data_IF_852581329506
#
_entry.id   IF_852581329506
#
_cell.length_a   1.000
_cell.length_b   1.000
_cell.length_c   1.000
_cell.angle_alpha   90.00
_cell.angle_beta   90.00
_cell.angle_gamma   90.00
#
_symmetry.space_group_name_H-M   'P 1'
#
loop_
_entity.id
_entity.type
_entity.pdbx_description
1 polymer ?
#
# COMPACT_ATOMS: atom_id res chain seq x y z
N UNK A 1 -5.24 1.42 -13.47
CA UNK A 1 -6.01 2.34 -14.50
C UNK A 1 -6.55 1.85 -14.88
N UNK A 2 -8.22 2.36 -15.03
CA UNK A 2 -9.20 1.65 -16.11
C UNK A 2 -9.66 2.69 -17.41
N UNK A 3 -10.82 1.93 -18.15
CA UNK A 3 -10.44 3.34 -19.20
C UNK A 3 -11.72 4.65 -18.83
N UNK A 4 -11.84 4.63 -17.39
CA UNK A 4 -12.43 5.68 -16.59
C UNK A 4 -11.80 6.16 -15.66
N UNK A 5 -10.22 6.30 -15.90
CA UNK A 5 -9.36 6.85 -14.76
C UNK A 5 -8.73 6.01 -13.86
N UNK A 6 -7.72 6.60 -12.88
CA UNK A 6 -7.49 5.53 -11.66
C UNK A 6 -8.38 5.47 -10.79
N UNK A 7 -8.36 4.03 -9.97
CA UNK A 7 -9.52 3.67 -9.19
C UNK A 7 -8.55 2.95 -8.18
N UNK A 8 -9.41 2.59 -6.85
CA UNK A 8 -8.62 1.98 -5.57
C UNK A 8 -8.99 2.97 -4.05
N UNK A 9 -8.71 2.18 -3.36
CA UNK A 9 -9.20 3.10 -1.99
C UNK A 9 -8.37 4.21 -1.92
N UNK A 10 -7.32 3.79 -2.05
CA UNK A 10 -6.19 5.62 -1.89
C UNK A 10 -6.64 6.52 -3.03
N UNK A 11 -7.06 6.00 -4.17
CA UNK A 11 -7.77 7.15 -5.34
C UNK A 11 -9.29 7.52 -4.79
N UNK A 12 -10.04 6.83 -4.18
CA UNK A 12 -11.17 7.72 -3.37
C UNK A 12 -10.88 8.52 -2.58
N UNK A 13 -9.61 8.10 -1.78
CA UNK A 13 -9.57 9.39 -0.56
C UNK A 13 -8.99 10.43 -1.17
N UNK A 14 -7.89 10.58 -2.06
CA UNK A 14 -7.51 11.51 -2.56
C UNK A 14 -8.51 12.09 -3.18
N UNK A 15 -9.69 11.56 -4.11
CA UNK A 15 -10.99 12.08 -4.90
C UNK A 15 -11.39 13.28 -4.04
N UNK A 16 -12.01 12.06 -3.07
CA UNK A 16 -13.14 12.86 -1.76
C UNK A 16 -11.91 14.03 -0.79
N UNK A 17 -10.63 13.78 -0.98
CA UNK A 17 -10.18 15.22 -0.28
C UNK A 17 -10.11 16.35 -0.87
N UNK A 18 -9.99 16.36 -2.52
CA UNK A 18 -10.09 17.22 -3.30
C UNK A 18 -11.14 18.02 -3.64
N UNK A 19 -12.39 16.95 -3.55
CA UNK A 19 -13.51 17.64 -3.09
C UNK A 19 -14.04 18.37 -1.81
N UNK A 20 -13.26 18.04 -0.85
CA UNK A 20 -13.33 18.51 0.48
C UNK A 20 -13.05 19.38 0.40
N UNK A 21 -11.57 20.04 -0.17
CA UNK A 21 -10.88 21.48 0.20
C UNK A 21 -11.69 22.22 -1.19
N UNK A 22 -11.75 21.75 -2.60
CA UNK A 22 -11.50 22.50 -3.81
C UNK A 22 -12.76 22.46 -4.41
N UNK A 23 -13.94 21.51 -3.43
CA UNK A 23 -15.53 21.74 -3.70
C UNK A 23 -15.58 20.71 -4.96
N UNK A 24 -15.07 19.83 -5.69
CA UNK A 24 -14.27 19.77 -7.04
C UNK A 24 -13.59 18.47 -6.74
N UNK A 25 -14.01 17.17 -6.71
CA UNK A 25 -12.90 15.65 -6.74
C UNK A 25 -12.22 15.58 -7.81
N UNK A 26 -12.44 16.24 -8.93
CA UNK A 26 -11.45 16.20 -10.49
C UNK A 26 -10.36 17.22 -10.16
N UNK A 27 -10.34 18.06 -9.12
CA UNK A 27 -9.82 19.27 -9.23
C UNK A 27 -8.02 18.51 -8.52
N UNK A 28 -7.56 18.45 -9.59
CA UNK A 28 -6.58 17.68 -8.51
C UNK A 28 -5.08 17.18 -10.13
N UNK A 29 -4.12 17.81 -10.04
CA UNK A 29 -2.81 16.59 -10.65
C UNK A 29 -2.35 15.55 -9.94
N UNK A 30 -1.92 14.60 -11.00
CA UNK A 30 -1.33 13.29 -10.28
C UNK A 30 -0.15 12.99 -11.22
N UNK A 31 0.81 13.10 -9.82
CA UNK A 31 2.46 12.70 -10.20
C UNK A 31 2.59 11.29 -9.85
N UNK A 32 3.05 10.41 -10.56
CA UNK A 32 2.82 8.83 -10.39
C UNK A 32 4.33 8.76 -9.68
N UNK A 33 4.14 8.22 -8.30
CA UNK A 33 5.78 7.81 -7.68
C UNK A 33 6.10 6.12 -6.97
N UNK A 34 6.79 5.84 -6.96
CA UNK A 34 7.71 4.90 -6.58
C UNK A 34 7.66 4.94 -5.55
N UNK A 35 7.77 3.74 -4.20
CA UNK A 35 8.46 3.49 -3.13
C UNK A 35 9.43 4.49 -2.59
N UNK A 36 10.45 4.09 -3.30
CA UNK A 36 11.92 5.45 -3.56
C UNK A 36 12.39 6.08 -3.59
N UNK A 37 10.79 7.06 -4.28
CA UNK A 37 10.97 8.23 -4.67
C UNK A 37 9.98 9.46 -4.12
N UNK A 38 8.80 8.75 -3.11
CA UNK A 38 7.90 9.29 -2.28
C UNK A 38 8.23 10.61 -1.44
N UNK A 39 9.36 10.42 -0.29
CA UNK A 39 9.81 11.25 0.13
C UNK A 39 10.66 12.62 -0.64
N UNK A 40 11.37 12.38 -1.58
CA UNK A 40 11.78 13.51 -2.34
C UNK A 40 11.22 14.00 -3.03
N UNK A 41 9.67 13.71 -3.45
CA UNK A 41 8.63 14.88 -4.18
C UNK A 41 7.59 15.46 -3.60
N UNK A 42 8.05 14.92 -2.22
CA UNK A 42 7.16 15.96 -1.22
C UNK A 42 8.60 17.37 -0.74
N UNK A 43 9.67 16.27 -0.19
CA UNK A 43 10.67 17.29 0.51
C UNK A 43 11.08 18.51 -1.05
N UNK A 44 10.86 18.38 -2.46
CA UNK A 44 11.14 19.23 -3.15
C UNK A 44 10.20 20.38 -3.67
N UNK A 45 8.84 20.19 -3.09
CA UNK A 45 7.53 20.67 -3.36
C UNK A 45 7.21 20.40 -4.51
N UNK A 46 7.65 19.31 -4.86
CA UNK A 46 7.00 19.03 -6.58
C UNK A 46 5.36 18.27 -6.35
N UNK A 47 4.96 17.88 -5.04
CA UNK A 47 4.02 17.69 -4.85
C UNK A 47 3.39 17.95 -3.30
N UNK A 48 1.95 18.28 -2.71
CA UNK A 48 1.43 18.88 -1.68
C UNK A 48 0.81 17.31 -1.16
N UNK A 49 0.45 16.24 -1.27
CA UNK A 49 0.35 14.96 -0.74
C UNK A 49 0.59 14.01 -1.56
N UNK A 50 1.08 12.93 -0.53
CA UNK A 50 1.20 11.26 -1.59
C UNK A 50 0.40 10.40 -0.93
N UNK A 51 -0.16 9.93 -1.52
CA UNK A 51 -0.84 8.54 -1.40
C UNK A 51 -0.44 7.47 -2.02
N UNK A 52 -0.14 6.35 -1.52
CA UNK A 52 0.93 5.24 -2.08
C UNK A 52 1.05 4.22 -1.28
N UNK A 53 -0.24 3.53 -0.83
CA UNK A 53 -0.04 2.67 0.56
C UNK A 53 1.11 3.12 1.40
N UNK A 54 1.08 4.09 1.88
CA UNK A 54 2.28 5.04 2.75
C UNK A 54 2.78 4.67 3.78
N UNK A 55 3.08 3.37 4.55
CA UNK A 55 3.55 3.30 5.61
C UNK A 55 3.67 4.13 6.72
N UNK A 56 3.47 4.48 7.71
CA UNK A 56 3.66 5.66 8.66
C UNK A 56 5.00 4.71 9.37
N UNK A 57 6.41 5.86 9.53
CA UNK A 57 7.46 4.66 10.16
C UNK A 57 8.38 5.77 10.66
N UNK A 58 8.66 5.70 11.91
CA UNK A 58 9.58 6.70 12.40
C UNK A 58 10.76 7.02 11.65
N UNK A 59 11.67 6.91 10.68
CA UNK A 59 12.51 7.15 9.90
C UNK A 59 11.48 7.89 8.90
N UNK A 60 10.54 8.04 8.21
CA UNK A 60 10.38 8.65 7.73
C UNK A 60 9.49 10.11 8.13
N UNK A 61 8.98 9.91 9.30
CA UNK A 61 8.55 11.06 10.16
C UNK A 61 9.62 12.04 10.40
N UNK A 62 11.09 11.71 10.32
CA UNK A 62 12.33 12.37 10.53
C UNK A 62 12.21 13.71 9.09
N UNK A 63 11.98 13.07 8.16
CA UNK A 63 11.87 13.41 6.83
C UNK A 63 10.56 14.23 6.38
N UNK A 64 9.40 14.12 6.75
CA UNK A 64 8.29 14.05 6.39
C UNK A 64 7.19 14.15 7.02
N UNK A 65 5.96 14.97 7.15
CA UNK A 65 4.59 14.73 8.10
C UNK A 65 3.75 13.59 7.37
N UNK A 66 2.78 12.81 8.21
CA UNK A 66 2.03 12.09 7.66
C UNK A 66 0.62 12.64 8.68
N UNK A 67 -0.50 12.71 7.84
CA UNK A 67 -1.89 12.14 8.28
C UNK A 67 -2.21 10.93 8.82
N UNK A 68 -3.02 10.89 9.32
CA UNK A 68 -4.05 9.65 9.60
C UNK A 68 -3.52 8.82 10.63
N UNK A 69 -3.00 7.51 10.75
CA UNK A 69 -3.45 6.56 9.58
C UNK A 69 -4.75 6.81 8.94
N UNK A 70 -5.07 6.00 7.84
CA UNK A 70 -6.36 5.83 7.20
C UNK A 70 -6.54 4.47 6.94
N UNK A 71 -5.59 3.56 7.30
CA UNK A 71 -5.83 2.14 6.65
C UNK A 71 -4.86 1.74 7.20
N UNK A 72 -4.92 0.17 8.11
CA UNK A 72 -3.98 -0.79 8.73
C UNK A 72 -3.99 -2.53 7.95
N UNK A 73 -2.67 -2.74 7.38
CA UNK A 73 -2.79 -3.82 6.15
C UNK A 73 -1.71 -4.27 7.36
N UNK A 74 -1.08 -5.48 6.65
CA UNK A 74 -0.09 -6.78 7.08
C UNK A 74 0.85 -6.85 5.73
N UNK A 75 2.05 -7.47 5.89
CA UNK A 75 2.81 -7.97 4.75
C UNK A 75 1.83 -9.78 4.49
N UNK A 76 1.99 -9.68 3.55
CA UNK A 76 1.74 -11.62 2.59
C UNK A 76 2.88 -11.58 1.94
N UNK A 77 2.62 -13.30 1.59
CA UNK A 77 3.31 -13.61 0.74
C UNK A 77 3.12 -14.11 -0.68
N UNK A 78 3.16 -13.69 -1.78
CA UNK A 78 2.30 -14.18 -3.09
C UNK A 78 3.16 -14.48 -4.29
N UNK A 79 2.61 -16.02 -4.64
CA UNK A 79 3.70 -16.78 -5.71
C UNK A 79 2.64 -17.41 -6.78
N UNK A 80 3.51 -17.83 -7.55
CA UNK A 80 2.82 -18.50 -8.64
C UNK A 80 1.38 -19.43 -8.08
N UNK A 81 0.41 -19.48 -8.80
CA UNK A 81 -0.74 -20.44 -8.77
C UNK A 81 -0.18 -21.90 -9.13
N UNK A 82 -0.60 -22.59 -8.32
CA UNK A 82 0.18 -24.17 -8.03
C UNK A 82 1.46 -24.24 -7.23
N UNK A 83 2.02 -23.29 -6.93
CA UNK A 83 3.14 -23.42 -6.23
C UNK A 83 2.87 -24.63 -4.52
N UNK A 84 4.10 -25.53 -4.68
CA UNK A 84 3.86 -26.23 -3.24
C UNK A 84 5.21 -26.25 -2.40
N UNK A 85 6.05 -25.33 -2.54
CA UNK A 85 7.29 -25.05 -2.20
C UNK A 85 7.29 -24.16 -1.01
N UNK A 86 6.81 -22.87 -1.54
CA UNK A 86 6.52 -22.09 -0.57
C UNK A 86 5.35 -22.01 0.23
N UNK A 87 5.03 -22.36 1.43
CA UNK A 87 4.37 -22.14 1.79
C UNK A 87 3.11 -21.38 3.12
N UNK A 88 4.21 -20.11 3.10
CA UNK A 88 3.93 -19.20 4.03
C UNK A 88 5.85 -18.11 4.46
N UNK A 89 5.71 -17.42 5.08
CA UNK A 89 6.70 -17.06 5.00
C UNK A 89 8.17 -17.40 6.02
N UNK A 90 7.46 -18.79 6.82
CA UNK A 90 8.21 -19.46 7.16
C UNK A 90 9.52 -20.46 6.81
N UNK A 91 8.80 -20.54 5.35
CA UNK A 91 9.06 -21.43 4.27
C UNK A 91 9.66 -20.21 3.57
N UNK A 92 10.53 -19.77 3.41
CA UNK A 92 11.22 -18.28 2.69
C UNK A 92 12.97 -18.49 3.09
N UNK A 93 13.15 -19.15 3.85
CA UNK A 93 14.45 -20.15 3.76
C UNK A 93 15.19 -19.93 2.92
N UNK A 94 16.33 -19.58 2.49
CA UNK A 94 17.02 -19.70 1.12
C UNK A 94 16.34 -20.09 0.02
N UNK A 95 15.24 -19.30 -0.28
CA UNK A 95 14.76 -18.55 -1.06
C UNK A 95 15.05 -17.45 -1.73
N UNK A 96 14.78 -17.12 -3.14
CA UNK A 96 14.94 -15.61 -3.97
C UNK A 96 13.45 -14.99 -3.45
N UNK A 97 13.39 -14.16 -2.89
CA UNK A 97 12.32 -13.14 -2.06
C UNK A 97 12.17 -11.77 -3.04
N UNK A 98 11.31 -11.25 -3.58
CA UNK A 98 11.36 -10.39 -4.29
C UNK A 98 10.42 -9.18 -2.98
N UNK A 99 10.91 -8.09 -3.33
CA UNK A 99 10.50 -6.53 -2.85
C UNK A 99 10.47 -5.47 -3.47
N UNK A 100 9.86 -4.34 -2.81
CA UNK A 100 10.24 -3.22 -3.23
C UNK A 100 11.04 -2.52 -2.50
N UNK A 101 11.70 -1.58 -3.74
CA UNK A 101 13.11 -0.59 -3.00
C UNK A 101 12.25 0.82 -2.53
N UNK A 102 12.94 0.59 -1.39
CA UNK A 102 12.07 2.24 -0.10
C UNK A 102 10.76 1.83 0.26
N UNK A 103 10.52 0.81 0.23
CA UNK A 103 8.87 -0.53 0.83
C UNK A 103 9.79 -0.48 2.58
N UNK A 104 8.76 -0.77 3.78
CA UNK A 104 8.85 -1.58 4.49
C UNK A 104 9.42 -2.89 4.27
N UNK A 105 9.11 -3.53 2.81
CA UNK A 105 9.68 -5.10 2.85
C UNK A 105 10.75 -5.20 3.12
N UNK A 106 11.81 -5.04 2.29
CA UNK A 106 13.11 -5.43 3.22
C UNK A 106 13.60 -5.20 3.90
N UNK A 107 13.25 -4.82 5.23
CA UNK A 107 13.02 -4.15 6.87
C UNK A 107 12.71 -5.99 7.57
N UNK A 108 11.21 -6.10 6.73
CA UNK A 108 10.34 -7.18 7.23
C UNK A 108 10.58 -8.27 7.11
N UNK A 109 11.74 -8.78 5.50
CA UNK A 109 12.15 -9.84 5.32
C UNK A 109 13.58 -10.23 6.06
N UNK A 110 13.86 -8.75 6.52
CA UNK A 110 15.37 -9.01 7.27
C UNK A 110 14.87 -9.58 8.77
N UNK A 111 14.13 -9.35 9.11
CA UNK A 111 13.23 -9.69 10.25
C UNK A 111 12.16 -11.21 10.58
N UNK A 112 11.67 -11.47 9.38
CA UNK A 112 10.67 -12.49 9.69
C UNK A 112 11.23 -13.44 8.76
N UNK A 113 12.18 -13.40 7.82
CA UNK A 113 12.80 -14.42 6.76
C UNK A 113 14.51 -13.74 6.70
N UNK A 114 15.29 -13.85 7.52
CA UNK A 114 16.25 -13.45 7.84
C UNK A 114 17.66 -14.78 6.78
N UNK A 115 16.81 -15.94 6.60
CA UNK A 115 17.69 -16.99 5.86
C UNK A 115 17.25 -16.39 4.39
N UNK A 116 16.11 -15.21 3.68
CA UNK A 116 16.17 -15.33 2.42
C UNK A 116 16.58 -14.52 1.95
N UNK A 117 17.08 -14.68 0.30
CA UNK A 117 17.60 -13.99 -0.50
C UNK A 117 17.05 -12.75 -1.21
N UNK A 118 17.04 -11.61 -0.58
CA UNK A 118 15.76 -10.49 -0.91
C UNK A 118 16.36 -9.82 -2.28
N UNK A 119 15.45 -9.53 -3.69
CA UNK A 119 16.23 -9.08 -4.25
C UNK A 119 15.15 -7.69 -4.42
N UNK A 120 15.54 -6.84 -4.45
CA UNK A 120 14.57 -5.38 -4.82
C UNK A 120 14.55 -5.09 -5.47
N UNK A 121 13.43 -4.25 -6.32
CA UNK A 121 12.67 -3.91 -7.71
C UNK A 121 12.15 -2.65 -7.44
N UNK A 122 12.41 -1.91 -8.51
CA UNK A 122 11.56 -0.66 -8.21
C UNK A 122 10.31 -0.64 -8.31
N UNK A 123 9.27 -1.12 -8.59
CA UNK A 123 7.85 -1.53 -8.31
C UNK A 123 7.22 -2.45 -8.32
N UNK A 124 5.99 -2.93 -7.85
CA UNK A 124 4.93 -3.78 -8.13
C UNK A 124 4.87 -4.85 -9.45
N UNK A 125 4.67 -3.98 -10.52
CA UNK A 125 4.87 -4.82 -11.76
C UNK A 125 6.64 -5.26 -11.96
N UNK A 126 7.70 -5.06 -12.13
CA UNK A 126 9.07 -5.55 -11.73
C UNK A 126 9.05 -6.83 -11.04
N UNK A 127 8.59 -6.36 -9.95
CA UNK A 127 8.80 -8.02 -8.50
C UNK A 127 7.69 -8.77 -9.47
N UNK A 128 6.57 -8.48 -9.94
CA UNK A 128 5.46 -9.17 -10.23
C UNK A 128 6.15 -10.25 -11.90
N UNK A 129 6.61 -9.53 -12.25
CA UNK A 129 7.55 -10.00 -13.45
C UNK A 129 8.67 -11.13 -13.29
N UNK A 130 9.54 -10.62 -12.08
CA UNK A 130 10.34 -11.41 -11.79
C UNK A 130 9.51 -12.22 -11.12
N UNK A 131 8.72 -12.51 -10.62
CA UNK A 131 7.66 -13.69 -9.86
C UNK A 131 7.60 -15.19 -11.09
N UNK A 132 6.79 -13.92 -12.38
CA UNK A 132 6.33 -14.79 -13.62
C UNK A 132 7.51 -15.31 -14.27
N UNK A 133 7.97 -14.65 -14.41
CA UNK A 133 9.56 -15.58 -14.82
C UNK A 133 10.22 -16.48 -13.99
N UNK A 134 10.07 -16.52 -13.20
CA UNK A 134 10.79 -17.61 -12.39
C UNK A 134 12.44 -17.08 -11.99
N UNK A 135 12.37 -16.06 -11.98
CA UNK A 135 13.71 -15.26 -11.21
C UNK A 135 13.90 -15.14 -10.31
N UNK A 136 12.57 -14.80 -9.07
CA UNK A 136 12.22 -15.06 -7.65
C UNK A 136 11.42 -16.17 -7.54
N UNK A 137 11.19 -17.01 -6.11
CA UNK A 137 9.97 -17.53 -5.60
C UNK A 137 8.93 -17.49 -5.29
N UNK A 138 9.26 -16.17 -4.53
CA UNK A 138 8.40 -15.34 -4.31
C UNK A 138 8.31 -14.13 -3.94
N UNK A 139 7.04 -13.27 -4.05
CA UNK A 139 6.81 -11.82 -3.65
C UNK A 139 6.18 -11.18 -2.49
N UNK A 140 7.16 -10.16 -1.47
CA UNK A 140 6.66 -9.73 -0.70
C UNK A 140 6.46 -8.41 -0.22
N UNK A 141 4.85 -8.17 0.16
CA UNK A 141 4.45 -6.57 0.09
C UNK A 141 3.24 -6.66 0.99
N UNK A 142 2.47 -5.61 0.59
CA UNK A 142 0.95 -5.46 1.55
C UNK A 142 0.07 -6.26 0.93
N UNK A 143 -0.55 -6.66 1.63
CA UNK A 143 -1.66 -7.69 1.16
C UNK A 143 -2.75 -7.18 0.38
N UNK A 144 -2.94 -6.09 0.49
CA UNK A 144 -4.46 -5.12 -0.25
C UNK A 144 -3.47 -4.87 -1.81
N UNK A 145 -2.00 -4.79 -1.85
CA UNK A 145 -1.58 -4.87 -3.03
C UNK A 145 -1.49 -6.43 -4.09
N UNK A 146 -1.24 -7.09 -3.03
CA UNK A 146 -1.25 -8.22 -3.76
C UNK A 146 -2.75 -9.18 -3.52
N UNK A 147 -3.89 -8.67 -3.04
CA UNK A 147 -5.00 -8.62 -3.34
C UNK A 147 -5.68 -8.35 -4.86
N UNK A 148 -5.16 -6.89 -5.12
CA UNK A 148 -5.25 -6.47 -6.26
C UNK A 148 -4.24 -7.22 -7.73
N UNK A 149 -3.46 -7.35 -7.86
CA UNK A 149 -2.66 -8.39 -8.20
C UNK A 149 -3.42 -9.98 -8.57
N UNK A 150 -3.88 -10.21 -7.39
CA UNK A 150 -4.58 -11.54 -8.14
C UNK A 150 -6.07 -11.27 -8.31
N UNK A 151 -6.69 -10.87 -8.43
CA UNK A 151 -7.66 -9.79 -9.02
C UNK A 151 -7.51 -9.51 -10.58
N UNK A 152 -6.46 -8.84 -10.62
CA UNK A 152 -6.23 -8.43 -12.33
C UNK A 152 -5.86 -9.70 -12.54
N UNK A 153 -5.36 -10.67 -12.18
CA UNK A 153 -4.62 -11.65 -12.74
C UNK A 153 -4.77 -12.69 -12.58
N UNK A 154 -6.25 -13.48 -12.55
CA UNK A 154 -6.91 -14.54 -12.30
C UNK A 154 -6.49 -16.20 -12.85
N UNK A 155 -6.05 -16.71 -11.54
CA UNK A 155 -5.35 -18.00 -12.03
C UNK A 155 -3.60 -17.73 -12.13
N UNK A 156 -3.05 -16.61 -11.82
CA UNK A 156 -1.56 -16.46 -11.93
C UNK A 156 -1.00 -16.79 -10.68
N UNK A 157 -2.08 -16.21 -9.73
CA UNK A 157 -0.68 -15.50 -8.60
C UNK A 157 -2.03 -16.51 -7.73
N UNK A 158 -1.20 -16.63 -6.18
CA UNK A 158 -2.01 -16.92 -4.82
C UNK A 158 -1.24 -16.26 -3.83
N UNK A 159 -2.10 -16.28 -2.48
CA UNK A 159 -1.17 -16.12 -1.20
C UNK A 159 -0.54 -17.59 -0.35
N UNK A 160 0.55 -17.79 -0.36
CA UNK A 160 0.82 -18.61 0.24
C UNK A 160 1.02 -17.83 2.22
N UNK A 161 0.25 -18.93 2.79
CA UNK A 161 0.16 -19.01 4.50
C UNK A 161 -0.37 -17.54 4.60
N UNK A 162 -0.74 -17.21 5.79
CA UNK A 162 -1.48 -16.01 6.76
C UNK A 162 -0.66 -14.63 5.85
N UNK A 163 -1.18 -13.95 6.61
CA UNK A 163 -0.56 -12.39 6.61
C UNK A 163 0.46 -12.52 8.04
N UNK A 164 1.57 -11.56 8.02
CA UNK A 164 2.31 -11.71 8.67
C UNK A 164 3.11 -10.12 8.87
N UNK A 165 3.98 -10.45 10.37
CA UNK A 165 4.57 -9.04 10.12
C UNK A 165 3.64 -8.20 11.58
N UNK A 166 4.08 -6.94 11.50
CA UNK A 166 3.20 -5.75 12.47
C UNK A 166 2.07 -4.99 11.47
N UNK A 167 1.35 -4.21 12.46
CA UNK A 167 0.16 -3.86 11.94
C UNK A 167 1.12 -2.49 10.78
N UNK A 168 1.18 -2.29 9.49
CA UNK A 168 1.11 -1.70 8.69
C UNK A 168 0.09 -0.41 8.65
N UNK A 169 0.22 0.39 9.36
CA UNK A 169 -0.56 1.88 9.19
C UNK A 169 0.18 2.90 7.81
N UNK A 170 -1.06 2.81 7.18
CA UNK A 170 -0.90 3.83 6.27
C UNK A 170 -1.59 5.21 5.95
N UNK A 171 -0.58 6.21 6.06
CA UNK A 171 -0.83 7.62 6.14
C UNK A 171 -0.67 8.74 4.77
N UNK A 172 -1.38 9.73 5.04
CA UNK A 172 -1.25 10.92 4.03
C UNK A 172 0.12 11.37 4.08
N UNK A 173 1.26 11.20 2.82
CA UNK A 173 2.61 11.95 2.94
C UNK A 173 2.44 13.66 2.83
N UNK A 174 2.45 14.26 3.55
CA UNK A 174 2.78 15.60 3.39
C UNK A 174 4.21 16.39 3.88
N UNK A 175 4.61 17.32 3.30
CA UNK A 175 6.16 18.10 3.88
C UNK A 175 6.19 18.22 4.95
N UNK A 176 7.39 17.94 5.43
CA UNK A 176 7.68 17.83 6.78
C UNK A 176 7.34 19.66 7.89
N UNK A 177 6.86 19.51 8.46
CA UNK A 177 5.80 20.20 9.82
C UNK A 177 5.25 21.19 9.01
N UNK A 178 4.02 20.48 7.84
CA UNK A 178 2.89 21.15 7.33
C UNK A 178 2.01 21.40 8.11
N UNK A 179 0.69 22.38 8.44
CA UNK A 179 -0.19 22.73 9.01
C UNK A 179 -1.32 22.09 8.59
N UNK A 180 -1.07 21.40 6.82
CA UNK A 180 -1.84 20.68 6.45
C UNK A 180 -2.74 19.36 7.11
N UNK A 181 -1.63 18.72 8.03
CA UNK A 181 -1.70 17.57 8.85
C UNK A 181 -2.95 17.67 9.43
N UNK A 182 -3.36 18.90 10.18
CA UNK A 182 -4.53 19.01 11.00
C UNK A 182 -5.65 18.69 10.27
N UNK A 183 -5.61 19.61 9.32
CA UNK A 183 -6.62 19.25 8.03
C UNK A 183 -7.07 18.38 7.69
N UNK A 184 -6.08 17.55 7.42
CA UNK A 184 -6.38 16.08 6.67
C UNK A 184 -6.92 15.16 7.62
N UNK A 185 -6.47 15.63 8.80
CA UNK A 185 -6.89 14.56 9.85
C UNK A 185 -8.31 14.60 10.14
N UNK A 186 -8.90 15.92 10.30
CA UNK A 186 -10.62 16.88 10.67
C UNK A 186 -10.95 15.94 9.10
N UNK A 187 -10.54 16.25 7.84
CA UNK A 187 -11.29 15.57 7.04
C UNK A 187 -11.50 13.84 7.00
N UNK A 188 -10.33 13.27 7.45
CA UNK A 188 -10.28 11.79 7.47
C UNK A 188 -11.09 11.73 8.93
N UNK A 189 -11.17 11.75 9.89
CA UNK A 189 -12.41 12.13 11.09
C UNK A 189 -13.43 11.98 10.12
N UNK A 190 -14.61 13.05 9.82
CA UNK A 190 -15.20 13.58 9.07
C UNK A 190 -15.69 12.05 8.03
N UNK A 191 -14.88 11.46 7.24
CA UNK A 191 -15.03 10.43 6.23
C UNK A 191 -15.65 9.11 6.81
N UNK A 192 -14.97 9.43 8.46
CA UNK A 192 -15.32 7.81 8.70
C UNK A 192 -16.68 7.93 9.66
N UNK A 193 -16.55 9.02 10.60
CA UNK A 193 -17.65 8.98 11.31
C UNK A 193 -18.94 9.25 10.71
N UNK A 194 -19.11 9.30 9.29
CA UNK A 194 -20.34 9.92 8.52
C UNK A 194 -20.18 8.49 7.39
N UNK A 195 -19.74 7.53 7.90
CA UNK A 195 -19.78 6.32 6.96
C UNK A 195 -18.71 6.25 5.46
N UNK A 196 -18.56 7.39 5.44
CA UNK A 196 -18.34 7.31 3.57
C UNK A 196 -16.85 6.51 3.91
N UNK A 197 -16.10 6.51 4.23
CA UNK A 197 -14.66 5.83 4.53
C UNK A 197 -15.06 3.88 4.30
N UNK A 198 -16.15 3.63 5.39
CA UNK A 198 -16.58 1.78 5.46
C UNK A 198 -17.15 1.85 3.68
N UNK A 199 -17.98 2.79 3.02
CA UNK A 199 -18.36 2.66 1.77
C UNK A 199 -17.51 2.93 0.71
N UNK A 200 -16.38 3.28 1.29
CA UNK A 200 -15.24 3.36 -0.16
C UNK A 200 -14.50 2.37 0.41
N UNK A 201 -14.30 1.46 1.15
CA UNK A 201 -14.36 0.49 1.14
C UNK A 201 -14.73 -0.87 0.75
N UNK A 202 -15.59 -0.83 1.01
CA UNK A 202 -16.40 -1.78 0.19
C UNK A 202 -16.00 -1.80 -0.87
N UNK A 203 -16.42 -0.77 -1.73
CA UNK A 203 -16.70 -0.65 -3.47
C UNK A 203 -15.27 -0.82 -3.81
N UNK A 204 -14.30 -0.38 -3.44
CA UNK A 204 -12.99 -0.40 -3.27
C UNK A 204 -12.13 -1.56 -3.39
N UNK A 205 -12.27 -1.83 -2.37
CA UNK A 205 -11.61 -3.59 -1.72
C UNK A 205 -12.57 -4.40 -1.71
N UNK A 206 -13.42 -4.55 -0.70
CA UNK A 206 -14.34 -5.50 -0.72
C UNK A 206 -14.72 -6.39 -2.04
N UNK A 207 -15.98 -5.31 -2.45
CA UNK A 207 -16.51 -6.22 -3.75
C UNK A 207 -15.54 -6.86 -4.56
N UNK A 208 -14.32 -6.03 -5.04
CA UNK A 208 -13.52 -6.28 -6.00
C UNK A 208 -12.48 -7.28 -5.36
N UNK A 209 -12.39 -7.74 -4.27
CA UNK A 209 -11.51 -8.85 -4.18
C UNK A 209 -12.39 -10.08 -3.21
N UNK A 210 -13.44 -9.93 -2.97
CA UNK A 210 -14.58 -10.74 -2.09
C UNK A 210 -14.25 -11.10 -0.56
N UNK A 211 -13.53 -10.01 -0.19
CA UNK A 211 -13.82 -9.53 1.68
C UNK A 211 -14.94 -9.33 1.81
N UNK A 212 -15.95 -9.56 2.39
CA UNK A 212 -16.91 -9.48 2.90
C UNK A 212 -17.17 -8.22 4.15
N UNK A 213 -16.09 -8.87 4.95
CA UNK A 213 -15.72 -7.77 6.37
C UNK A 213 -15.04 -6.60 6.46
N UNK A 214 -15.53 -5.36 6.98
CA UNK A 214 -14.99 -4.32 6.61
C UNK A 214 -14.19 -4.36 8.24
N UNK A 215 -12.97 -3.77 7.74
CA UNK A 215 -12.42 -3.66 9.05
C UNK A 215 -12.80 -3.04 10.15
N UNK A 216 -12.27 -2.60 11.40
CA UNK A 216 -12.71 -1.32 11.68
C UNK A 216 -11.13 -0.14 11.23
N UNK A 217 -11.81 1.35 10.99
CA UNK A 217 -10.50 2.37 10.57
C UNK A 217 -9.89 2.28 11.63
N UNK A 218 -8.63 2.85 11.38
CA UNK A 218 -7.68 3.03 12.26
C UNK A 218 -7.74 4.04 13.13
N UNK A 219 -6.97 4.53 14.72
CA UNK A 219 -7.36 6.07 14.95
C UNK A 219 -6.37 6.91 14.54
N UNK A 220 -7.13 7.65 14.06
CA UNK A 220 -6.08 9.19 13.98
C UNK A 220 -5.23 9.96 15.03
N UNK A 221 -4.37 9.78 14.34
CA UNK A 221 -3.65 10.63 15.75
C UNK A 221 -3.88 12.19 15.33
#
# INVERSE_FOLDING_TARGET
ETDNGIRGFDAGIYQLLARYILGDETKFELTQVDSSTRESVLQSGQVDVVFATYSITDSRKEVISFAGPYYTSKQAVLVKAGNTEVTGVESLAGKIVATQSGSTGPDILAEYAPEATVQEFANDQEARTALEQGRVDAYVTDYTLLLNAIVKNPGAYEIAGDVFGPEDNYGVGLPLDSDGVIFVNEFLKKIEENGTWEQLWKISLGDRTGIETVPEAPVIE
#
